data_IF_246569313471
#
_entry.id   IF_246569313471
#
_cell.length_a   1.000
_cell.length_b   1.000
_cell.length_c   1.000
_cell.angle_alpha   90.00
_cell.angle_beta   90.00
_cell.angle_gamma   90.00
#
_symmetry.space_group_name_H-M   'P 1'
#
loop_
_entity.id
_entity.type
_entity.pdbx_description
1 polymer ?
#
# COMPACT_ATOMS: atom_id res chain seq x y z
N UNK A 1 7.97 -23.60 8.19
CA UNK A 1 7.65 -23.19 9.53
C UNK A 1 6.08 -22.48 9.36
N UNK A 2 5.37 -22.79 10.14
CA UNK A 2 4.04 -22.13 10.28
C UNK A 2 4.37 -20.48 10.73
N UNK A 3 3.45 -20.37 10.77
CA UNK A 3 3.34 -18.37 11.02
C UNK A 3 4.67 -18.04 10.46
N UNK A 4 5.67 -18.56 9.54
CA UNK A 4 7.22 -17.35 8.93
C UNK A 4 6.36 -17.68 7.74
N UNK A 5 6.66 -16.27 7.31
CA UNK A 5 5.61 -15.84 5.74
C UNK A 5 6.06 -14.59 5.41
N UNK A 6 5.85 -14.37 4.08
CA UNK A 6 5.97 -12.96 3.35
C UNK A 6 4.54 -12.04 4.00
N UNK A 7 5.19 -10.77 4.34
CA UNK A 7 4.13 -9.54 4.60
C UNK A 7 3.58 -9.31 3.41
N UNK A 8 2.54 -8.24 3.43
CA UNK A 8 2.32 -7.56 2.30
C UNK A 8 3.43 -6.56 1.46
N UNK A 9 3.36 -7.27 0.32
CA UNK A 9 4.22 -6.63 -1.30
C UNK A 9 3.48 -5.49 -1.64
N UNK A 10 5.07 -5.16 -2.63
CA UNK A 10 4.27 -4.25 -2.90
C UNK A 10 4.90 -4.54 -4.68
N UNK A 11 4.06 -4.45 -5.62
CA UNK A 11 4.22 -4.42 -7.25
C UNK A 11 4.51 -2.90 -7.57
N UNK A 12 5.37 -3.18 -8.46
CA UNK A 12 5.49 -1.34 -9.30
C UNK A 12 5.89 -1.78 -10.73
N UNK A 13 5.72 -1.01 -12.04
CA UNK A 13 6.67 -0.77 -13.08
C UNK A 13 6.77 0.31 -12.93
N UNK A 14 8.32 0.22 -13.82
CA UNK A 14 9.40 1.32 -13.76
C UNK A 14 10.11 1.14 -14.96
N UNK A 15 10.48 2.31 -15.95
CA UNK A 15 11.64 1.90 -17.12
C UNK A 15 11.49 0.74 -17.60
N UNK A 16 10.44 0.23 -18.46
CA UNK A 16 10.19 -1.00 -19.05
C UNK A 16 10.20 -2.13 -17.88
N UNK A 17 10.52 -2.21 -16.48
CA UNK A 17 10.48 -3.17 -15.61
C UNK A 17 9.89 -3.60 -14.62
N UNK A 18 9.02 -4.46 -14.19
CA UNK A 18 8.43 -4.98 -13.02
C UNK A 18 9.27 -4.73 -11.69
N UNK A 19 8.79 -4.90 -10.57
CA UNK A 19 9.37 -5.04 -9.61
C UNK A 19 8.46 -5.10 -8.06
N UNK A 20 8.95 -6.28 -7.60
CA UNK A 20 8.14 -6.53 -6.40
C UNK A 20 9.37 -6.64 -5.25
N UNK A 21 8.99 -5.84 -4.00
CA UNK A 21 9.01 -5.35 -2.90
C UNK A 21 8.25 -6.46 -2.16
N UNK A 22 9.37 -7.08 -0.99
CA UNK A 22 8.68 -8.14 0.22
C UNK A 22 9.57 -8.13 1.26
N UNK A 23 9.04 -8.73 2.67
CA UNK A 23 9.75 -8.48 3.83
C UNK A 23 9.38 -9.96 4.26
N UNK A 24 9.50 -10.92 4.43
CA UNK A 24 9.13 -11.76 5.21
C UNK A 24 9.33 -11.85 6.68
N UNK A 25 8.62 -12.87 7.73
CA UNK A 25 8.62 -12.98 8.98
C UNK A 25 10.01 -14.00 9.24
N UNK A 26 10.83 -13.92 8.86
CA UNK A 26 12.15 -15.03 9.24
C UNK A 26 13.72 -14.30 9.22
N UNK A 27 14.43 -15.26 9.76
CA UNK A 27 15.30 -14.54 9.81
C UNK A 27 16.47 -14.81 8.39
N UNK A 28 17.05 -14.05 7.77
CA UNK A 28 17.86 -13.05 8.89
C UNK A 28 17.23 -11.67 8.61
N UNK A 29 15.80 -11.52 9.06
CA UNK A 29 15.06 -10.28 8.84
C UNK A 29 15.61 -9.35 7.14
N UNK A 30 15.83 -9.57 6.09
CA UNK A 30 15.70 -8.77 5.12
C UNK A 30 14.91 -8.69 4.11
N UNK A 31 14.78 -7.35 3.43
CA UNK A 31 13.79 -7.10 2.51
C UNK A 31 14.15 -7.79 1.03
N UNK A 32 13.51 -8.00 0.03
CA UNK A 32 13.65 -8.75 -1.48
C UNK A 32 13.02 -7.74 -2.32
N UNK A 33 14.21 -7.37 -3.27
CA UNK A 33 13.34 -6.72 -4.81
C UNK A 33 13.67 -7.84 -5.55
N UNK A 34 12.44 -8.02 -6.06
CA UNK A 34 12.39 -8.88 -7.53
C UNK A 34 12.33 -8.39 -8.86
N UNK A 35 12.67 -8.24 -10.06
CA UNK A 35 12.63 -7.34 -10.97
C UNK A 35 12.41 -8.47 -12.03
N UNK A 36 11.42 -8.54 -13.15
CA UNK A 36 11.32 -9.46 -14.02
C UNK A 36 10.64 -8.22 -15.26
N UNK A 37 10.91 -8.07 -16.28
CA UNK A 37 10.65 -7.61 -17.89
C UNK A 37 9.49 -7.81 -18.58
N UNK A 38 8.76 -9.26 -17.74
CA UNK A 38 7.22 -9.72 -18.24
C UNK A 38 7.20 -10.22 -16.97
N UNK A 39 5.94 -9.46 -16.18
CA UNK A 39 4.95 -10.14 -15.29
C UNK A 39 4.81 -11.77 -14.58
N UNK A 40 4.37 -12.06 -16.04
CA UNK A 40 4.03 -13.91 -15.95
C UNK A 40 5.38 -14.27 -16.57
N UNK A 41 6.50 -13.72 -17.04
CA UNK A 41 7.80 -14.25 -17.09
C UNK A 41 8.90 -14.88 -15.99
N UNK A 42 10.39 -14.80 -15.87
CA UNK A 42 11.30 -14.73 -14.94
C UNK A 42 11.23 -13.81 -14.29
N UNK A 43 11.12 -14.14 -12.96
CA UNK A 43 11.56 -13.37 -11.77
C UNK A 43 12.92 -13.44 -11.71
N UNK A 44 13.94 -12.49 -11.42
CA UNK A 44 15.03 -12.05 -10.82
C UNK A 44 15.41 -11.96 -9.81
N UNK A 45 16.33 -11.81 -8.42
CA UNK A 45 16.16 -11.72 -8.00
C UNK A 45 17.24 -10.06 -7.81
N UNK A 46 16.89 -9.07 -7.64
CA UNK A 46 17.74 -7.90 -7.38
C UNK A 46 18.49 -7.19 -6.41
N UNK A 47 18.07 -7.39 -5.46
CA UNK A 47 18.53 -7.18 -4.12
C UNK A 47 18.08 -7.71 -2.65
N UNK A 48 18.63 -7.24 -1.83
CA UNK A 48 18.25 -7.72 -0.35
C UNK A 48 18.70 -6.45 0.86
N UNK A 49 17.52 -5.23 0.12
CA UNK A 49 18.23 -4.04 1.38
C UNK A 49 17.76 -4.38 2.55
N UNK A 50 17.62 -3.79 3.49
CA UNK A 50 16.96 -3.70 5.58
C UNK A 50 15.60 -4.18 4.91
N UNK A 51 15.36 -4.87 6.19
CA UNK A 51 13.91 -5.00 6.27
C UNK A 51 12.88 -4.02 6.76
N UNK A 52 11.85 -4.32 6.10
CA UNK A 52 10.68 -2.85 6.39
C UNK A 52 9.21 -3.66 6.43
N UNK A 53 8.41 -3.20 7.50
CA UNK A 53 6.94 -4.07 7.56
C UNK A 53 6.17 -2.98 6.53
N UNK A 54 5.57 -3.91 5.78
CA UNK A 54 4.32 -4.04 5.06
C UNK A 54 4.84 -2.28 3.60
N UNK A 55 6.07 -2.68 3.40
CA UNK A 55 6.69 -1.46 2.43
C UNK A 55 5.98 -1.46 1.38
N UNK A 56 5.51 -0.31 0.29
CA UNK A 56 4.94 0.36 -0.99
C UNK A 56 6.68 0.63 -1.05
N UNK A 57 7.47 0.14 -2.19
CA UNK A 57 8.40 0.78 -2.89
C UNK A 57 7.98 2.15 -4.31
N UNK A 58 8.31 2.91 -3.98
CA UNK A 58 8.29 3.97 -4.85
C UNK A 58 9.04 4.45 -5.47
N UNK A 59 9.34 4.75 -7.37
CA UNK A 59 10.22 5.51 -7.89
C UNK A 59 8.96 6.87 -7.51
N UNK A 60 10.43 8.02 -7.69
CA UNK A 60 9.59 9.45 -8.02
C UNK A 60 10.09 9.83 -9.03
N UNK A 61 9.47 10.88 -9.62
CA UNK A 61 10.27 11.18 -10.98
C UNK A 61 11.65 12.39 -10.70
N UNK A 62 11.68 12.63 -9.58
CA UNK A 62 12.84 12.90 -9.35
C UNK A 62 14.43 12.01 -10.01
N UNK A 63 13.91 10.61 -9.85
CA UNK A 63 15.01 9.58 -10.16
C UNK A 63 15.23 9.12 -8.77
N UNK A 64 14.77 9.36 -7.85
CA UNK A 64 14.87 8.68 -6.39
C UNK A 64 13.79 7.80 -5.78
N UNK A 65 14.62 6.82 -5.21
CA UNK A 65 13.28 5.79 -4.67
C UNK A 65 13.41 5.72 -3.16
N UNK A 66 11.67 5.11 -2.66
CA UNK A 66 11.70 5.42 -1.21
C UNK A 66 10.78 4.15 -1.23
N UNK A 67 10.81 3.86 0.71
CA UNK A 67 9.38 2.98 0.89
C UNK A 67 9.66 3.82 1.98
N UNK A 68 7.62 3.96 1.59
CA UNK A 68 6.58 4.22 2.41
C UNK A 68 6.34 2.53 3.34
N UNK A 69 6.57 2.89 5.06
CA UNK A 69 6.51 1.52 5.40
C UNK A 69 5.94 1.66 6.38
N UNK A 70 5.77 0.75 7.45
CA UNK A 70 4.79 0.56 9.17
C UNK A 70 3.79 1.51 9.23
N UNK A 71 4.13 2.64 10.37
CA UNK A 71 2.81 3.48 10.55
C UNK A 71 3.49 4.60 10.46
N UNK A 72 3.52 4.98 8.85
CA UNK A 72 3.88 6.25 8.36
C UNK A 72 5.29 6.82 8.29
N UNK A 73 6.34 5.89 7.85
CA UNK A 73 7.45 6.02 7.93
C UNK A 73 8.07 6.27 6.37
N UNK A 74 8.75 7.02 6.11
CA UNK A 74 9.70 7.07 4.37
C UNK A 74 11.20 7.22 4.62
N UNK A 75 11.54 6.04 3.51
CA UNK A 75 13.24 5.77 3.72
C UNK A 75 13.54 5.45 2.12
N UNK A 76 14.54 6.45 2.16
CA UNK A 76 15.11 6.74 0.50
C UNK A 76 16.13 5.71 0.76
N UNK A 77 15.70 4.86 -0.66
CA UNK A 77 16.99 3.91 -1.03
C UNK A 77 17.41 4.45 -1.96
N UNK A 78 18.97 3.88 -2.45
CA UNK A 78 20.15 4.09 -2.89
C UNK A 78 19.48 3.91 -4.84
N UNK A 79 19.60 4.51 -5.59
CA UNK A 79 19.16 4.53 -6.85
C UNK A 79 19.24 2.98 -7.68
N UNK A 80 20.31 1.91 -7.11
CA UNK A 80 20.46 1.03 -7.67
C UNK A 80 19.28 -0.27 -6.80
N UNK A 81 18.69 0.25 -6.01
CA UNK A 81 18.03 -0.24 -5.06
C UNK A 81 19.22 -1.60 -3.88
N UNK A 82 19.98 -1.32 -4.20
CA UNK A 82 21.15 -2.47 -3.34
C UNK A 82 20.79 -2.27 -1.48
N UNK A 83 20.57 -0.71 -1.17
CA UNK A 83 20.56 -0.72 -0.09
C UNK A 83 19.75 0.56 0.56
N UNK A 84 19.47 1.01 1.93
CA UNK A 84 19.04 2.50 2.39
C UNK A 84 19.82 3.11 1.36
N UNK A 85 19.75 4.67 1.54
CA UNK A 85 20.32 5.83 1.03
C UNK A 85 21.33 6.00 2.00
N UNK A 86 22.48 6.17 2.05
CA UNK A 86 23.30 7.18 3.20
C UNK A 86 23.35 8.74 3.36
N UNK A 87 22.53 9.26 4.57
CA UNK A 87 22.19 10.64 4.75
C UNK A 87 20.76 11.17 4.00
N UNK A 88 20.66 10.22 3.18
CA UNK A 88 18.99 10.17 2.45
C UNK A 88 18.00 10.13 3.10
N UNK A 89 16.73 10.52 3.05
CA UNK A 89 15.36 10.62 3.93
C UNK A 89 15.29 9.36 4.41
N UNK A 90 15.24 9.51 6.19
CA UNK A 90 15.15 8.60 7.23
C UNK A 90 13.96 9.45 8.23
N UNK A 91 12.67 9.32 7.89
CA UNK A 91 11.31 10.36 8.60
C UNK A 91 10.38 9.46 8.94
N UNK A 92 9.56 9.90 9.98
CA UNK A 92 7.89 9.78 10.16
C UNK A 92 7.46 11.04 9.64
N UNK A 93 6.62 11.27 8.59
CA UNK A 93 5.92 11.87 7.71
C UNK A 93 4.42 12.01 8.03
N UNK A 94 3.31 10.71 8.72
CA UNK A 94 2.44 11.51 9.89
C UNK A 94 2.61 10.77 10.76
N UNK A 95 1.77 11.32 11.61
CA UNK A 95 1.19 10.55 13.11
C UNK A 95 -0.46 9.29 12.89
N UNK A 96 -0.45 8.75 13.53
CA UNK A 96 -1.77 7.98 13.90
C UNK A 96 -2.49 9.02 14.46
N UNK A 97 -3.58 9.11 14.01
CA UNK A 97 -4.86 9.81 14.80
C UNK A 97 -5.63 8.90 15.56
N UNK A 98 -6.20 9.42 16.70
CA UNK A 98 -6.84 9.34 18.12
C UNK A 98 -7.87 7.86 17.34
N UNK A 99 -8.48 7.69 16.37
CA UNK A 99 -9.30 6.91 15.31
C UNK A 99 -8.17 6.19 14.98
N UNK A 100 -6.84 5.46 15.36
CA UNK A 100 -5.80 4.68 14.71
C UNK A 100 -5.26 3.69 15.74
N UNK A 101 -5.96 4.07 16.90
CA UNK A 101 -5.28 3.03 17.92
C UNK A 101 -5.40 1.71 17.78
N UNK A 102 -4.45 0.57 16.90
CA UNK A 102 -4.38 -0.65 17.17
C UNK A 102 -3.68 -0.73 15.68
N UNK A 103 -4.64 -0.66 14.38
CA UNK A 103 -3.83 -0.91 13.35
C UNK A 103 -3.68 0.38 12.53
N UNK A 104 -2.75 0.54 11.98
CA UNK A 104 -2.26 1.60 10.70
C UNK A 104 -1.02 0.63 10.15
N UNK A 105 -1.47 0.35 8.59
CA UNK A 105 -0.27 -0.60 8.58
C UNK A 105 -0.59 -0.83 6.71
N UNK A 106 0.16 -1.49 5.71
CA UNK A 106 -0.01 -2.09 4.94
C UNK A 106 0.01 -0.90 3.70
N UNK A 107 0.96 0.19 3.91
CA UNK A 107 1.05 1.42 2.32
C UNK A 107 1.57 0.62 1.28
N UNK A 108 0.61 1.57 0.52
CA UNK A 108 0.36 1.49 -0.82
C UNK A 108 0.94 3.05 -1.18
N UNK A 109 2.01 3.43 -1.99
CA UNK A 109 2.18 5.13 -2.33
C UNK A 109 1.95 5.09 -3.54
N UNK A 110 1.71 6.42 -4.06
CA UNK A 110 1.55 6.50 -5.88
C UNK A 110 1.43 7.75 -5.71
N UNK A 111 1.60 8.46 -7.26
CA UNK A 111 1.76 10.00 -7.49
C UNK A 111 0.63 9.73 -8.25
N UNK A 112 -0.55 10.78 -8.20
CA UNK A 112 -1.40 11.48 -8.76
C UNK A 112 -1.57 12.85 -9.06
N UNK A 113 -1.59 13.33 -10.48
CA UNK A 113 -1.57 14.76 -10.45
C UNK A 113 -0.51 15.74 -9.59
N UNK A 114 0.33 14.88 -9.86
CA UNK A 114 1.86 15.72 -8.84
C UNK A 114 1.42 15.45 -7.71
N UNK A 115 0.57 15.40 -6.96
CA UNK A 115 0.75 14.80 -5.52
C UNK A 115 0.78 13.76 -5.14
N UNK A 116 1.15 13.32 -3.96
CA UNK A 116 1.75 12.11 -3.43
C UNK A 116 0.65 11.69 -2.36
N UNK A 117 0.76 10.24 -2.54
CA UNK A 117 -0.86 9.32 -1.68
C UNK A 117 -0.45 8.49 -1.21
N UNK A 118 -0.54 8.31 -0.37
CA UNK A 118 -0.29 6.62 0.56
C UNK A 118 -1.57 6.22 1.12
N UNK A 119 -2.15 4.69 1.01
CA UNK A 119 -2.81 4.29 1.04
C UNK A 119 -2.82 3.45 2.56
N UNK A 120 -3.47 3.21 3.15
CA UNK A 120 -3.57 2.06 4.33
C UNK A 120 -4.37 1.36 4.80
N UNK A 121 -4.28 0.36 5.33
CA UNK A 121 -5.36 -0.23 6.45
C UNK A 121 -5.49 0.83 7.89
N UNK A 122 -6.45 0.92 8.71
CA UNK A 122 -6.21 1.58 9.85
C UNK A 122 -7.66 1.04 10.43
N UNK A 123 -7.67 1.02 11.62
CA UNK A 123 -8.99 0.07 12.49
C UNK A 123 -8.67 0.40 14.11
N UNK A 124 -9.47 1.08 14.93
CA UNK A 124 -9.40 1.48 16.48
C UNK A 124 -10.00 0.19 17.07
N UNK A 125 -8.94 -0.75 17.78
CA UNK A 125 -9.43 -1.65 18.38
C UNK A 125 -9.78 -1.58 19.75
N UNK A 126 -10.04 -0.20 19.77
CA UNK A 126 -10.81 0.25 21.40
C UNK A 126 -12.07 0.40 21.17
N UNK A 127 -12.69 0.45 19.75
CA UNK A 127 -14.01 0.71 19.86
C UNK A 127 -14.57 -1.09 19.29
N UNK A 128 -15.68 -1.40 20.14
CA UNK A 128 -16.40 -2.92 20.23
C UNK A 128 -16.98 -2.70 18.73
N UNK A 129 -16.65 -3.65 17.69
CA UNK A 129 -17.45 -3.33 16.46
C UNK A 129 -17.31 -2.53 15.02
N UNK A 130 -15.88 -2.05 15.65
CA UNK A 130 -15.58 -0.87 14.40
C UNK A 130 -14.80 -2.02 13.05
N UNK A 131 -15.34 -1.23 12.24
CA UNK A 131 -14.21 -2.25 10.35
C UNK A 131 -13.13 -1.75 10.47
N UNK A 132 -12.56 -2.78 9.91
CA UNK A 132 -11.25 -2.40 9.01
C UNK A 132 -12.21 -0.88 7.92
N UNK A 133 -11.28 -0.21 7.65
CA UNK A 133 -11.61 0.96 6.86
C UNK A 133 -9.47 1.02 6.18
N UNK A 134 -9.96 1.52 4.96
CA UNK A 134 -9.11 2.20 3.66
C UNK A 134 -9.03 3.39 4.09
N UNK A 135 -7.66 3.86 4.39
CA UNK A 135 -7.36 5.30 4.55
C UNK A 135 -6.83 5.96 3.61
N UNK A 136 -6.84 7.19 2.94
CA UNK A 136 -5.81 7.48 1.90
C UNK A 136 -5.04 8.86 2.98
N UNK A 137 -3.73 8.98 2.66
CA UNK A 137 -3.26 10.39 3.13
C UNK A 137 -2.25 10.50 1.61
N UNK A 138 -2.61 12.25 1.77
CA UNK A 138 -2.30 13.15 0.55
C UNK A 138 -1.19 14.43 1.03
N UNK A 139 -0.39 14.70 0.20
CA UNK A 139 0.46 15.60 -0.13
C UNK A 139 0.82 16.07 -1.29
N UNK A 140 1.59 17.44 -0.97
CA UNK A 140 2.06 18.41 -2.42
C UNK A 140 3.70 17.60 -2.33
N UNK A 141 4.07 17.72 -1.05
CA UNK A 141 5.75 16.73 -0.90
C UNK A 141 5.54 15.73 -0.66
N UNK A 142 6.57 14.87 -0.77
CA UNK A 142 6.55 13.67 -0.24
C UNK A 142 6.87 13.43 0.93
N UNK A 143 7.28 14.90 1.76
CA UNK A 143 7.49 14.56 3.22
C UNK A 143 6.36 15.08 3.70
N UNK A 144 5.70 15.61 3.04
CA UNK A 144 4.21 16.05 3.67
C UNK A 144 4.55 17.72 3.73
N UNK A 145 3.25 18.40 4.57
CA UNK A 145 2.50 17.58 5.50
C UNK A 145 1.64 16.82 4.84
N UNK A 146 0.82 16.07 5.49
CA UNK A 146 0.02 14.90 4.81
C UNK A 146 -1.94 15.20 5.75
N UNK A 147 -2.39 15.33 4.48
CA UNK A 147 -4.01 15.31 4.99
C UNK A 147 -4.63 13.78 5.08
N UNK A 148 -5.16 13.58 5.62
CA UNK A 148 -6.11 12.33 5.81
C UNK A 148 -7.28 12.16 5.50
N UNK A 149 -8.41 11.23 4.28
CA UNK A 149 -9.32 10.64 4.50
C UNK A 149 -9.61 9.52 4.34
N UNK A 150 -10.84 8.70 5.15
CA UNK A 150 -11.10 7.76 4.72
C UNK A 150 -12.17 7.62 3.56
N UNK A 151 -11.37 6.29 3.04
CA UNK A 151 -11.73 5.86 1.67
C UNK A 151 -12.73 5.08 1.11
N UNK A 152 -13.11 4.06 2.34
CA UNK A 152 -13.78 2.87 2.14
C UNK A 152 -13.86 2.55 3.33
N UNK A 153 -14.88 2.37 4.20
CA UNK A 153 -15.29 1.58 5.35
C UNK A 153 -16.80 0.73 4.98
N UNK A 154 -16.42 -0.29 4.74
CA UNK A 154 -17.95 -1.18 4.63
C UNK A 154 -17.69 -2.39 4.96
N UNK A 155 -18.74 -3.01 4.72
CA UNK A 155 -19.17 -4.83 4.97
C UNK A 155 -19.23 -5.28 3.77
N UNK A 156 -19.01 -6.61 2.90
CA UNK A 156 -19.02 -7.45 1.85
C UNK A 156 -19.63 -8.81 2.01
N UNK A 157 -20.78 -9.16 1.90
CA UNK A 157 -21.07 -10.35 1.77
C UNK A 157 -21.22 -10.79 3.27
N UNK A 158 -21.51 -9.82 4.12
CA UNK A 158 -21.48 -10.41 5.70
C UNK A 158 -20.49 -10.68 6.40
N UNK A 159 -19.34 -10.19 5.68
CA UNK A 159 -18.04 -10.07 6.59
C UNK A 159 -17.67 -8.77 7.07
N UNK A 160 -17.11 -8.08 8.10
CA UNK A 160 -16.32 -7.18 8.33
C UNK A 160 -15.22 -6.63 7.51
N UNK A 161 -14.76 -5.24 7.14
CA UNK A 161 -14.19 -4.59 6.92
C UNK A 161 -13.19 -4.97 5.72
N UNK A 162 -13.40 -4.55 4.57
CA UNK A 162 -12.70 -4.64 3.53
C UNK A 162 -11.27 -3.33 3.57
N UNK A 163 -10.30 -3.61 3.61
CA UNK A 163 -9.22 -2.80 3.94
C UNK A 163 -7.37 -3.43 3.27
N UNK A 164 -6.91 -2.85 3.32
CA UNK A 164 -5.36 -3.06 2.60
C UNK A 164 -5.62 -3.51 1.31
N UNK A 165 -4.87 -2.69 0.54
CA UNK A 165 -4.84 -3.06 -1.08
C UNK A 165 -4.32 -1.78 -1.71
N UNK A 166 -4.37 -1.88 -3.25
CA UNK A 166 -4.04 -0.80 -4.03
C UNK A 166 -5.14 0.18 -4.87
N UNK A 167 -4.75 0.85 -5.76
CA UNK A 167 -5.48 1.24 -6.85
C UNK A 167 -4.59 1.35 -8.17
N UNK A 168 -5.24 0.98 -9.08
CA UNK A 168 -4.73 1.06 -10.62
C UNK A 168 -5.64 1.33 -11.67
N UNK A 169 -4.37 2.35 -12.36
CA UNK A 169 -5.38 2.43 -13.66
C UNK A 169 -5.65 1.51 -14.54
N UNK A 170 -6.34 1.41 -15.31
CA UNK A 170 -6.74 0.75 -16.72
C UNK A 170 -6.22 1.73 -18.01
N UNK A 171 -6.29 0.84 -18.85
CA UNK A 171 -5.39 2.20 -20.39
C UNK A 171 -7.14 2.48 -20.81
N UNK A 172 -8.38 2.41 -20.85
CA UNK A 172 -9.49 3.04 -20.78
C UNK A 172 -9.32 4.77 -19.85
N UNK A 173 -8.46 4.60 -19.36
CA UNK A 173 -8.73 5.78 -17.86
C UNK A 173 -9.55 5.19 -17.01
N UNK A 174 -10.11 4.27 -16.64
CA UNK A 174 -11.20 4.19 -15.74
C UNK A 174 -10.01 3.51 -14.62
N UNK A 175 -10.46 3.58 -13.10
CA UNK A 175 -9.19 3.86 -11.78
C UNK A 175 -10.25 2.63 -11.05
N UNK A 176 -9.89 1.42 -10.55
CA UNK A 176 -10.04 0.17 -9.73
C UNK A 176 -9.39 0.27 -8.19
N UNK A 177 -9.84 -0.32 -7.10
CA UNK A 177 -9.47 -0.56 -6.17
C UNK A 177 -9.19 -2.17 -5.89
N UNK A 178 -8.34 -2.73 -5.59
CA UNK A 178 -7.64 -3.66 -5.24
C UNK A 178 -7.12 -4.05 -4.21
N UNK A 179 -8.43 -4.46 -2.97
CA UNK A 179 -8.78 -4.83 -1.95
C UNK A 179 -8.77 -5.73 -0.89
N UNK A 180 -8.00 -6.19 0.19
CA UNK A 180 -8.74 -7.17 0.60
C UNK A 180 -9.79 -7.67 1.42
N UNK A 181 -10.34 -8.54 1.49
CA UNK A 181 -11.40 -8.72 2.88
C UNK A 181 -10.74 -9.97 3.51
N UNK A 182 -10.59 -9.97 5.01
CA UNK A 182 -10.16 -10.87 5.46
C UNK A 182 -11.51 -11.56 5.91
N UNK A 183 -11.52 -13.42 5.33
CA UNK A 183 -12.95 -13.90 5.71
C UNK A 183 -12.23 -15.53 6.47
N UNK A 184 -11.40 -15.14 7.47
CA UNK A 184 -11.37 -16.31 8.59
C UNK A 184 -10.39 -17.31 8.04
N UNK A 185 -10.98 -18.95 8.12
CA UNK A 185 -10.49 -19.72 7.55
C UNK A 185 -10.37 -20.04 6.45
N UNK A 186 -10.92 -18.91 5.34
CA UNK A 186 -10.49 -18.79 3.82
C UNK A 186 -9.16 -17.81 3.27
N UNK A 187 -9.04 -17.15 4.62
CA UNK A 187 -7.83 -16.40 4.41
C UNK A 187 -8.25 -14.91 3.74
N UNK A 188 -7.57 -14.33 3.10
CA UNK A 188 -7.78 -13.21 2.68
C UNK A 188 -8.03 -13.08 1.27
N UNK A 189 -9.56 -12.44 1.09
CA UNK A 189 -10.29 -12.61 -0.11
C UNK A 189 -9.79 -11.20 -0.94
N UNK A 190 -9.25 -11.09 -2.40
CA UNK A 190 -9.08 -9.93 -2.90
C UNK A 190 -10.75 -9.34 -3.20
N UNK A 191 -11.44 -8.41 -3.00
CA UNK A 191 -12.03 -7.40 -3.94
C UNK A 191 -11.92 -6.54 -4.79
N UNK A 192 -12.55 -6.41 -6.15
CA UNK A 192 -12.41 -5.32 -7.01
C UNK A 192 -13.84 -4.62 -6.92
N UNK A 193 -12.83 -2.87 -6.95
CA UNK A 193 -14.30 -2.36 -6.79
C UNK A 193 -14.04 -1.06 -7.81
N UNK A 194 -15.09 0.36 -8.49
CA UNK A 194 -14.09 1.17 -8.75
C UNK A 194 -13.75 2.08 -7.90
N UNK A 195 -12.63 2.92 -8.68
CA UNK A 195 -12.50 4.03 -7.88
C UNK A 195 -12.93 5.21 -8.14
N UNK A 196 -12.97 6.62 -8.21
CA UNK A 196 -13.56 7.68 -8.27
C UNK A 196 -12.58 8.67 -7.66
N UNK A 197 -12.39 9.84 -8.50
CA UNK A 197 -11.46 10.52 -8.00
C UNK A 197 -12.74 11.83 -7.56
N UNK A 198 -12.58 12.20 -6.32
CA UNK A 198 -13.49 13.51 -6.00
C UNK A 198 -12.76 14.45 -5.27
N UNK A 199 -12.60 15.47 -5.65
CA UNK A 199 -11.64 16.52 -5.26
C UNK A 199 -9.98 16.21 -4.59
N UNK A 200 -10.12 15.35 -5.87
CA UNK A 200 -8.54 14.98 -5.68
C UNK A 200 -8.45 13.79 -4.74
N UNK A 201 -9.33 13.43 -4.43
CA UNK A 201 -9.14 12.12 -3.57
C UNK A 201 -10.09 10.81 -4.25
N UNK A 202 -8.88 9.43 -4.25
CA UNK A 202 -9.34 8.09 -4.46
C UNK A 202 -10.42 8.15 -3.82
N UNK A 203 -11.79 7.71 -4.01
CA UNK A 203 -13.21 7.46 -3.58
C UNK A 203 -13.31 5.89 -3.94
N UNK A 204 -13.39 4.95 -3.60
CA UNK A 204 -13.68 3.21 -3.95
C UNK A 204 -14.97 2.74 -3.46
N UNK A 205 -15.60 2.23 -4.38
CA UNK A 205 -16.74 1.68 -3.89
C UNK A 205 -17.98 2.15 -5.22
N UNK A 206 -18.89 1.51 -5.03
CA UNK A 206 -20.11 2.11 -5.88
C UNK A 206 -20.54 3.12 -5.44
N UNK A 207 -21.51 3.75 -5.82
CA UNK A 207 -22.25 5.33 -5.21
C UNK A 207 -22.63 5.48 -4.26
N UNK A 208 -22.46 4.57 -3.09
CA UNK A 208 -22.93 4.43 -2.18
C UNK A 208 -22.13 3.59 -1.03
N UNK A 209 -20.70 3.87 -1.65
CA UNK A 209 -19.67 3.24 -0.73
C UNK A 209 -19.58 2.17 -0.42
N UNK A 210 -20.07 1.28 -1.33
CA UNK A 210 -19.72 -0.10 -1.18
C UNK A 210 -19.07 -1.17 -1.94
N UNK A 211 -18.55 -2.49 -1.83
CA UNK A 211 -18.00 -3.41 -2.45
C UNK A 211 -19.43 -3.68 -3.64
N UNK A 212 -18.95 -3.57 -4.95
CA UNK A 212 -20.30 -4.33 -6.20
C UNK A 212 -20.10 -5.53 -6.00
N UNK A 213 -21.31 -6.29 -6.05
CA UNK A 213 -21.70 -7.60 -6.14
C UNK A 213 -21.03 -8.71 -7.55
N UNK A 214 -20.81 -7.47 -8.90
CA UNK A 214 -20.18 -7.36 -9.65
C UNK A 214 -20.04 -6.09 -10.38
N UNK A 215 -18.48 -6.62 -11.29
CA UNK A 215 -18.25 -5.24 -12.09
C UNK A 215 -18.89 -5.18 -13.73
#
# INVERSE_FOLDING_TARGET
VYGRGQWASSLRYHDGRFYVWFSPNDEPHRGYIYTAEDPAGEWTLLSRPPHHHDASLFFDDDGKVYLFYGTGQLRQLKSDLSDVEPGGIDQKIFERDADEQGLLEGSQAFKHNGRYYVMMISMDWSIPGRLRREVCYRADQITGPYEKKVILETEFQGYGGVGQGCIVDSPDGNWYGFIFQDRGGIGRVPTLMPCHWVDGWPVLGDAEGRVPDSM
#
